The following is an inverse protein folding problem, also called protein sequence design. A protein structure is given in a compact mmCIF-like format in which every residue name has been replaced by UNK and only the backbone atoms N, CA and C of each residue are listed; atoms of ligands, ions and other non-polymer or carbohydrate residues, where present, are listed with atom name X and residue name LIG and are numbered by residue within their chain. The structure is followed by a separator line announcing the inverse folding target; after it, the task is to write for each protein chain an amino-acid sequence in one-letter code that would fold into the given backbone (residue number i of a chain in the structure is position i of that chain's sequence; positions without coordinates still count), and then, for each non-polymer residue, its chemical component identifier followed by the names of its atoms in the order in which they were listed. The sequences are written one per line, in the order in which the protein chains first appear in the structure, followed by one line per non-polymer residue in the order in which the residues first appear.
data_IF_805702470452
#
_entry.id   IF_805702470452
#
_cell.length_a   1.000
_cell.length_b   1.000
_cell.length_c   1.000
_cell.angle_alpha   90.00
_cell.angle_beta   90.00
_cell.angle_gamma   90.00
#
_symmetry.space_group_name_H-M   'P 1'
#
loop_
_entity.id
_entity.type
_entity.pdbx_description
1 polymer ?
#
# COMPACT_ATOMS: atom_id res chain seq x y z
N UNK A 1 16.88 19.64 2.51
CA UNK A 1 17.15 20.13 1.12
C UNK A 1 18.59 20.16 1.12
N UNK A 2 19.04 20.83 2.37
CA UNK A 2 20.49 21.50 2.56
C UNK A 2 21.75 20.22 3.14
N UNK A 3 20.90 18.78 3.23
CA UNK A 3 22.08 17.73 3.70
C UNK A 3 21.90 17.24 2.81
N UNK A 4 23.76 16.74 2.42
CA UNK A 4 23.90 15.24 2.06
C UNK A 4 23.46 14.61 2.07
N UNK A 5 23.57 13.06 1.35
CA UNK A 5 22.88 11.82 1.09
C UNK A 5 23.70 11.43 2.43
N UNK A 6 25.06 11.56 2.63
CA UNK A 6 25.97 11.58 3.85
C UNK A 6 25.22 11.69 5.27
N UNK A 7 24.96 13.26 5.15
CA UNK A 7 24.49 13.55 6.62
C UNK A 7 23.00 13.15 7.00
N UNK A 8 21.99 12.85 5.55
CA UNK A 8 20.78 12.43 5.81
C UNK A 8 20.84 10.66 6.39
N UNK A 9 21.74 9.65 5.94
CA UNK A 9 21.86 8.71 6.51
C UNK A 9 22.80 8.58 7.94
N UNK A 10 23.37 9.26 7.84
CA UNK A 10 24.24 9.59 9.57
C UNK A 10 23.09 9.48 10.94
N UNK A 11 22.00 10.20 10.48
CA UNK A 11 21.27 10.57 11.10
C UNK A 11 20.26 9.41 11.98
N UNK A 12 20.00 8.39 11.66
CA UNK A 12 19.06 7.44 12.34
C UNK A 12 20.52 6.34 12.85
N UNK A 13 21.55 6.43 12.25
CA UNK A 13 23.23 5.72 12.35
C UNK A 13 23.55 6.12 13.82
N UNK A 14 23.25 7.49 14.02
CA UNK A 14 24.29 8.33 14.90
C UNK A 14 22.72 8.04 16.37
N UNK A 15 21.99 8.24 15.74
CA UNK A 15 20.56 8.45 17.12
C UNK A 15 20.30 6.55 17.64
N UNK A 16 20.20 5.86 16.87
CA UNK A 16 20.14 4.59 17.31
C UNK A 16 21.06 3.65 17.94
N UNK A 17 22.84 3.54 16.98
CA UNK A 17 23.88 2.78 17.51
C UNK A 17 24.83 3.70 18.05
N UNK A 18 24.92 5.26 18.34
CA UNK A 18 25.84 6.32 18.74
C UNK A 18 27.06 5.74 17.88
N UNK A 19 27.18 5.35 16.20
CA UNK A 19 27.99 5.43 15.55
C UNK A 19 28.86 6.75 15.49
N UNK A 20 30.26 6.76 14.90
CA UNK A 20 31.09 7.78 14.61
C UNK A 20 31.93 7.27 13.99
N UNK A 21 33.03 7.92 13.37
CA UNK A 21 34.33 7.99 12.68
C UNK A 21 34.27 7.03 11.57
N UNK A 22 35.08 5.87 10.95
CA UNK A 22 35.19 5.19 9.97
C UNK A 22 33.76 4.06 10.01
N UNK A 23 33.90 3.38 11.27
CA UNK A 23 32.75 3.20 11.87
C UNK A 23 31.09 3.38 10.43
N UNK A 24 30.65 4.54 11.36
CA UNK A 24 29.56 5.59 10.23
C UNK A 24 29.82 5.43 9.13
N UNK A 25 30.74 5.60 8.26
CA UNK A 25 31.36 5.68 6.78
C UNK A 25 31.30 4.67 6.64
N UNK A 26 31.65 3.17 7.21
CA UNK A 26 31.48 2.22 6.89
C UNK A 26 29.54 1.58 6.37
N UNK A 27 28.81 1.72 7.81
CA UNK A 27 27.45 1.58 7.45
C UNK A 27 26.67 2.35 6.52
N UNK A 28 27.12 3.62 6.59
CA UNK A 28 26.68 4.48 5.17
C UNK A 28 26.71 3.91 3.60
N UNK A 29 27.94 3.53 3.83
CA UNK A 29 28.43 2.67 2.19
C UNK A 29 27.53 1.82 2.14
N UNK A 30 27.59 0.86 2.65
CA UNK A 30 26.92 -0.69 2.95
C UNK A 30 25.20 -0.58 2.95
N UNK A 31 24.74 0.75 3.43
CA UNK A 31 23.29 0.74 3.03
C UNK A 31 22.73 1.36 1.72
N UNK A 32 24.04 2.26 1.37
CA UNK A 32 23.86 2.46 -0.40
C UNK A 32 24.03 1.50 -1.40
N UNK A 33 24.98 0.46 -0.85
CA UNK A 33 25.43 -0.54 -1.72
C UNK A 33 24.12 -1.54 -1.64
N UNK A 34 23.20 -1.58 -0.74
CA UNK A 34 22.01 -2.20 -0.35
C UNK A 34 21.25 -1.92 -1.26
N UNK A 35 20.98 -0.33 -1.30
CA UNK A 35 19.49 0.54 -2.18
C UNK A 35 20.47 0.81 -3.41
N UNK A 36 21.50 -0.34 -4.58
CA UNK A 36 21.68 -0.03 -5.37
C UNK A 36 22.80 1.45 -5.85
N UNK A 37 23.31 2.09 -5.40
CA UNK A 37 23.81 3.53 -5.16
C UNK A 37 25.08 3.24 -4.91
N UNK A 38 26.45 3.77 -5.34
CA UNK A 38 27.19 3.83 -5.42
C UNK A 38 27.78 4.88 -4.03
N UNK A 39 29.23 5.05 -3.41
CA UNK A 39 29.69 5.47 -2.73
C UNK A 39 29.78 6.91 -2.71
N UNK A 40 29.81 7.59 -4.33
CA UNK A 40 30.00 8.77 -4.53
C UNK A 40 28.74 9.60 -4.56
N UNK A 41 27.42 9.25 -4.36
CA UNK A 41 26.38 9.52 -3.66
C UNK A 41 26.33 10.07 -2.19
N UNK A 42 27.15 9.97 -1.47
CA UNK A 42 27.45 10.40 -0.17
C UNK A 42 27.79 11.91 0.05
N UNK A 43 28.67 12.56 -1.16
CA UNK A 43 28.42 14.12 -1.35
C UNK A 43 27.46 15.32 -1.91
N UNK A 44 26.56 14.22 -2.68
CA UNK A 44 25.71 14.98 -3.39
C UNK A 44 23.91 15.42 -2.17
N UNK A 45 23.82 16.35 -2.62
CA UNK A 45 22.85 17.02 -2.26
C UNK A 45 21.35 16.53 -2.63
N UNK A 46 19.86 16.15 -2.21
CA UNK A 46 18.74 15.75 -3.25
C UNK A 46 18.80 16.50 -4.47
N UNK A 47 18.73 17.84 -4.14
CA UNK A 47 18.34 18.26 -5.71
C UNK A 47 19.58 17.82 -6.69
N UNK A 48 20.13 17.30 -6.73
CA UNK A 48 21.21 16.84 -7.83
C UNK A 48 20.76 14.84 -7.97
N UNK A 49 20.18 14.75 -7.00
CA UNK A 49 19.38 13.38 -7.32
C UNK A 49 18.07 13.23 -8.46
N UNK A 50 17.85 11.99 -9.26
CA UNK A 50 16.60 11.69 -9.75
C UNK A 50 15.47 11.27 -8.82
N UNK A 51 14.38 11.55 -9.41
CA UNK A 51 13.53 10.70 -8.29
C UNK A 51 13.58 9.40 -7.56
N UNK A 52 14.33 8.45 -8.99
CA UNK A 52 14.66 7.02 -8.02
C UNK A 52 15.84 7.46 -7.12
N UNK A 53 16.54 8.02 -7.36
CA UNK A 53 17.81 8.16 -6.76
C UNK A 53 17.02 8.85 -5.35
N UNK A 54 16.44 9.62 -5.11
CA UNK A 54 16.19 9.91 -3.87
C UNK A 54 14.98 8.86 -3.16
N UNK A 55 14.53 8.35 -3.99
CA UNK A 55 13.46 7.15 -3.10
C UNK A 55 14.60 6.38 -2.99
N UNK A 56 15.56 6.15 -3.47
CA UNK A 56 16.33 4.89 -3.22
C UNK A 56 17.07 5.43 -1.71
N UNK A 57 17.09 6.91 -1.22
CA UNK A 57 17.91 7.19 -0.58
C UNK A 57 16.95 7.12 0.61
N UNK A 58 15.85 7.81 0.59
CA UNK A 58 14.71 7.65 1.55
C UNK A 58 14.62 6.14 1.97
N UNK A 59 14.72 4.96 1.05
CA UNK A 59 14.35 3.75 1.80
C UNK A 59 15.71 3.26 2.67
N UNK A 60 16.56 3.85 1.98
CA UNK A 60 18.15 3.69 2.87
C UNK A 60 17.96 4.09 4.12
N UNK A 61 17.37 5.67 4.55
CA UNK A 61 17.03 6.30 5.96
C UNK A 61 16.10 5.48 6.76
N UNK A 62 15.37 4.83 5.98
CA UNK A 62 14.00 4.28 6.66
C UNK A 62 14.83 2.62 7.29
N UNK A 63 15.66 1.79 6.59
CA UNK A 63 16.14 0.76 7.05
C UNK A 63 17.65 0.96 7.60
N UNK A 64 18.18 2.45 8.08
CA UNK A 64 19.21 2.83 8.75
C UNK A 64 19.26 2.49 10.20
N UNK A 65 17.68 2.28 10.95
CA UNK A 65 17.20 2.15 11.46
C UNK A 65 17.28 0.74 12.43
N UNK A 66 17.12 0.07 11.46
CA UNK A 66 17.43 -1.40 11.85
C UNK A 66 15.87 -1.61 11.90
N UNK A 67 14.26 -1.27 11.65
CA UNK A 67 13.26 -1.20 12.00
C UNK A 67 12.47 -2.67 11.86
N UNK A 68 11.94 -3.71 12.72
CA UNK A 68 11.03 -4.27 12.25
C UNK A 68 9.40 -4.04 11.83
N UNK A 69 9.35 -3.15 11.39
CA UNK A 69 7.85 -2.54 11.03
C UNK A 69 8.55 -1.09 10.27
N UNK A 70 8.04 -0.86 8.66
CA UNK A 70 8.12 0.23 7.54
C UNK A 70 7.00 0.60 7.07
N UNK A 71 6.22 1.63 7.67
CA UNK A 71 4.60 2.60 6.99
C UNK A 71 6.13 2.87 5.63
N UNK A 72 5.45 2.37 4.42
CA UNK A 72 5.03 3.10 3.41
C UNK A 72 3.71 3.73 2.55
N UNK A 73 3.73 5.17 2.89
CA UNK A 73 3.03 5.95 2.54
C UNK A 73 3.36 6.28 1.16
N UNK A 74 2.60 5.93 -0.12
CA UNK A 74 2.34 5.97 -1.56
C UNK A 74 3.86 6.19 -1.99
N UNK A 75 4.67 5.44 -1.71
CA UNK A 75 6.53 5.00 -1.70
C UNK A 75 6.27 5.56 -3.46
N UNK A 76 5.80 5.36 -4.44
CA UNK A 76 6.16 5.10 -5.56
C UNK A 76 5.15 6.30 -6.51
N UNK A 77 4.54 6.74 -6.12
CA UNK A 77 2.85 7.72 -7.09
C UNK A 77 3.11 8.84 -7.30
N UNK A 78 5.02 8.79 -7.15
CA UNK A 78 5.56 9.88 -8.57
C UNK A 78 6.78 9.59 -9.12
N UNK A 79 6.88 8.16 -9.76
CA UNK A 79 7.74 8.01 -10.20
C UNK A 79 7.41 7.42 -11.66
N UNK A 80 7.99 6.87 -12.41
CA UNK A 80 7.73 6.34 -13.73
C UNK A 80 7.36 4.97 -13.67
N UNK A 81 6.47 4.06 -14.67
CA UNK A 81 6.43 2.99 -14.52
C UNK A 81 7.99 2.05 -14.29
N UNK A 82 8.60 2.25 -14.81
CA UNK A 82 10.01 1.74 -14.73
C UNK A 82 10.87 1.60 -13.76
N UNK A 83 10.74 3.24 -13.52
CA UNK A 83 11.48 2.94 -12.07
C UNK A 83 10.67 2.50 -10.69
N UNK A 84 9.42 2.53 -10.60
CA UNK A 84 8.63 2.22 -9.83
C UNK A 84 8.84 0.70 -9.77
N UNK A 85 8.90 -0.13 -10.64
CA UNK A 85 9.10 -1.59 -10.77
C UNK A 85 10.71 -1.93 -10.07
N UNK A 86 11.72 -1.25 -10.43
CA UNK A 86 12.73 -1.11 -9.93
C UNK A 86 12.96 -1.09 -7.93
N UNK A 87 12.20 0.11 -7.65
CA UNK A 87 11.74 0.51 -6.05
C UNK A 87 11.19 -0.44 -5.65
N UNK A 88 9.89 -1.31 -6.33
CA UNK A 88 9.46 -2.64 -5.56
C UNK A 88 9.95 -4.00 -5.82
N UNK A 89 11.09 -4.08 -6.57
CA UNK A 89 11.71 -5.26 -6.37
C UNK A 89 13.18 -4.94 -5.46
N UNK A 90 13.32 -3.87 -5.30
CA UNK A 90 14.67 -3.56 -4.34
C UNK A 90 13.62 -3.55 -3.01
N UNK A 91 12.55 -3.25 -2.72
CA UNK A 91 11.80 -3.20 -1.50
C UNK A 91 11.18 -4.91 -0.96
N UNK A 92 11.28 -5.55 -1.99
CA UNK A 92 10.70 -6.83 -1.70
C UNK A 92 12.23 -7.80 -1.74
N UNK A 93 13.55 -7.41 -2.43
CA UNK A 93 14.84 -7.74 -2.13
C UNK A 93 14.93 -7.36 -0.09
N UNK A 94 14.80 -6.55 -0.09
CA UNK A 94 15.51 -5.70 1.34
C UNK A 94 14.08 -6.41 2.46
N UNK A 95 13.12 -6.89 2.28
CA UNK A 95 12.20 -7.42 2.69
C UNK A 95 12.61 -8.85 3.14
N UNK A 96 13.16 -9.90 2.09
CA UNK A 96 13.77 -10.97 2.31
C UNK A 96 15.00 -11.26 2.93
N UNK A 97 16.09 -9.98 2.73
CA UNK A 97 17.24 -9.98 3.65
C UNK A 97 16.85 -9.64 4.81
N UNK A 98 16.13 -8.56 5.11
CA UNK A 98 16.32 -7.96 6.52
C UNK A 98 15.31 -8.56 7.49
N UNK A 99 14.04 -9.18 6.80
CA UNK A 99 12.58 -9.91 7.78
C UNK A 99 12.46 -8.84 8.41
N UNK A 100 11.75 -7.53 7.77
CA UNK A 100 11.46 -6.39 7.88
C UNK A 100 9.73 -6.25 7.42
N UNK A 101 8.77 -6.03 8.40
CA UNK A 101 7.46 -6.16 7.63
C UNK A 101 7.11 -5.05 7.30
N UNK A 102 6.30 -4.89 6.19
CA UNK A 102 5.89 -3.50 5.43
C UNK A 102 4.77 -3.47 5.80
N UNK A 103 3.81 -2.42 5.91
CA UNK A 103 2.62 -1.44 6.08
C UNK A 103 2.61 -0.81 5.20
N UNK A 104 2.04 -1.13 3.99
CA UNK A 104 2.05 -0.31 2.27
C UNK A 104 0.33 0.26 2.12
N UNK A 105 0.96 1.42 1.85
CA UNK A 105 -0.37 2.06 1.39
C UNK A 105 -0.10 2.54 -0.13
N UNK A 106 -1.05 2.51 -0.52
CA UNK A 106 -0.91 3.50 -2.14
C UNK A 106 -2.94 3.04 -2.45
N UNK A 107 -2.32 3.67 -3.38
CA UNK A 107 -3.90 3.55 -4.48
C UNK A 107 -3.90 2.85 -5.68
N UNK A 108 -2.63 2.36 -6.11
CA UNK A 108 -2.46 1.68 -7.01
C UNK A 108 -2.50 0.23 -6.87
N UNK A 109 -3.61 -0.60 -7.29
CA UNK A 109 -4.20 -2.16 -6.98
C UNK A 109 -2.98 -2.55 -7.33
N UNK A 110 -2.29 -2.56 -8.67
CA UNK A 110 -1.44 -3.60 -9.58
C UNK A 110 0.16 -3.32 -8.03
N UNK A 111 0.26 -2.34 -7.51
CA UNK A 111 1.25 -2.28 -6.82
C UNK A 111 1.00 -3.22 -4.97
N UNK A 112 -0.18 -2.92 -5.01
CA UNK A 112 -0.67 -3.39 -4.15
C UNK A 112 -0.63 -5.08 -4.46
N UNK A 113 -1.15 -5.17 -5.05
CA UNK A 113 -1.02 -6.98 -5.41
C UNK A 113 0.51 -7.35 -5.63
N UNK A 114 1.57 -6.99 -6.06
CA UNK A 114 2.82 -7.42 -6.20
C UNK A 114 3.33 -7.28 -4.76
N UNK A 115 3.03 -6.66 -3.93
CA UNK A 115 3.94 -6.43 -2.90
C UNK A 115 3.41 -6.86 -1.58
N UNK A 116 1.86 -7.21 -1.80
CA UNK A 116 1.34 -7.38 -0.20
C UNK A 116 0.70 -9.39 -0.34
N UNK A 117 1.38 -9.47 0.96
CA UNK A 117 0.95 -10.88 1.42
C UNK A 117 -0.96 -11.11 1.78
N UNK A 118 -1.09 -9.54 2.34
CA UNK A 118 -2.42 -9.57 2.99
C UNK A 118 -2.98 -7.94 2.49
N UNK A 119 -4.11 -7.97 1.95
CA UNK A 119 -4.79 -6.21 1.68
C UNK A 119 -5.80 -5.72 2.62
N UNK A 120 -5.84 -4.52 3.11
CA UNK A 120 -7.11 -4.35 3.90
C UNK A 120 -7.37 -3.41 3.21
N UNK A 121 -8.87 -3.20 2.50
CA UNK A 121 -9.71 -2.46 1.60
C UNK A 121 -10.16 -1.03 2.82
N UNK A 122 -9.98 0.03 2.32
CA UNK A 122 -10.36 1.41 3.01
C UNK A 122 -11.46 1.89 2.69
N UNK A 123 -12.62 2.23 2.59
CA UNK A 123 -13.64 3.05 2.25
C UNK A 123 -13.76 4.40 2.89
N UNK A 124 -13.91 5.75 3.02
CA UNK A 124 -13.97 6.79 3.46
C UNK A 124 -13.38 6.56 5.07
N UNK A 125 -12.09 6.19 5.21
CA UNK A 125 -11.37 5.88 6.58
C UNK A 125 -11.93 4.44 7.17
N UNK A 126 -12.79 3.97 6.51
CA UNK A 126 -13.49 2.92 6.99
C UNK A 126 -12.99 1.18 7.03
N UNK A 127 -12.60 0.71 7.28
CA UNK A 127 -11.75 -0.80 6.60
C UNK A 127 -13.44 -1.68 6.66
N UNK A 128 -13.40 -1.93 5.12
CA UNK A 128 -14.48 -2.46 4.46
C UNK A 128 -14.47 -4.05 4.51
N UNK A 129 -12.84 -4.53 3.92
CA UNK A 129 -13.01 -5.70 3.48
C UNK A 129 -11.38 -6.07 3.91
N UNK A 130 -10.40 -7.40 4.64
CA UNK A 130 -9.16 -7.56 5.21
C UNK A 130 -9.34 -8.94 4.06
N UNK A 131 -8.11 -9.69 3.70
CA UNK A 131 -7.69 -11.28 3.24
C UNK A 131 -6.59 -11.36 3.01
N UNK A 132 -6.56 -12.08 2.46
CA UNK A 132 -5.46 -12.76 1.71
C UNK A 132 -5.00 -12.24 0.59
N UNK A 133 -3.98 -11.16 -0.39
CA UNK A 133 -3.95 -11.01 -1.07
C UNK A 133 -4.92 -11.45 -2.28
N UNK A 134 -4.07 -12.35 -2.89
CA UNK A 134 -4.69 -13.47 -3.48
C UNK A 134 -5.92 -13.50 -3.81
N UNK A 135 -7.02 -14.05 -2.63
CA UNK A 135 -7.97 -13.95 -2.35
C UNK A 135 -9.29 -12.67 -2.59
N UNK A 136 -8.27 -11.48 -1.71
CA UNK A 136 -9.31 -10.02 -2.02
C UNK A 136 -9.05 -9.72 -3.51
N UNK A 137 -8.40 -9.97 -4.59
CA UNK A 137 -8.17 -9.83 -5.92
C UNK A 137 -8.80 -10.56 -6.59
N UNK A 138 -8.60 -12.19 -6.25
CA UNK A 138 -9.48 -13.13 -7.66
C UNK A 138 -11.25 -13.29 -7.08
N UNK A 139 -11.60 -13.49 -5.42
CA UNK A 139 -12.84 -13.51 -4.97
C UNK A 139 -13.11 -12.18 -3.84
N UNK A 140 -13.25 -11.30 -4.39
CA UNK A 140 -13.48 -9.30 -3.53
C UNK A 140 -14.92 -9.94 -2.90
N UNK A 141 -14.87 -9.52 -1.38
CA UNK A 141 -15.95 -10.44 -0.99
C UNK A 141 -16.96 -9.06 -0.60
N UNK A 142 -16.30 -7.64 0.06
CA UNK A 142 -17.03 -6.73 0.14
C UNK A 142 -17.60 -6.16 -1.10
N UNK A 143 -19.03 -5.41 -1.53
CA UNK A 143 -19.19 -4.87 -2.84
C UNK A 143 -18.34 -3.68 -3.28
N UNK A 144 -17.97 -2.96 -2.17
CA UNK A 144 -16.81 -1.87 -2.66
C UNK A 144 -15.19 -2.22 -3.18
N UNK A 145 -15.02 -4.00 -2.37
CA UNK A 145 -13.99 -4.30 -3.81
C UNK A 145 -14.22 -5.08 -4.69
N UNK A 146 -15.55 -5.40 -5.12
CA UNK A 146 -16.00 -5.63 -6.23
C UNK A 146 -15.95 -4.13 -7.27
N UNK A 147 -16.81 -3.24 -6.58
CA UNK A 147 -16.67 -2.28 -7.44
C UNK A 147 -15.05 -1.38 -7.94
N UNK A 148 -14.27 -1.80 -6.75
CA UNK A 148 -13.00 -1.26 -7.27
C UNK A 148 -12.35 -1.74 -8.19
N UNK A 149 -12.18 -3.06 -8.14
CA UNK A 149 -11.46 -3.82 -9.06
C UNK A 149 -11.93 -3.82 -10.07
N UNK A 150 -13.32 -4.06 -10.23
CA UNK A 150 -14.09 -3.94 -11.67
C UNK A 150 -13.56 -3.00 -12.61
N UNK A 151 -13.15 -1.65 -11.47
CA UNK A 151 -12.91 -0.15 -12.64
C UNK A 151 -11.32 -0.16 -12.57
N UNK A 152 -10.46 -1.45 -12.55
CA UNK A 152 -9.58 -1.61 -13.34
C UNK A 152 -9.35 -1.66 -14.54
N UNK A 153 -9.31 -0.87 -15.76
CA UNK A 153 -9.21 -1.45 -16.85
C UNK A 153 -8.39 -2.18 -17.20
N UNK A 154 -9.22 -3.54 -17.19
CA UNK A 154 -8.10 -4.66 -17.89
C UNK A 154 -7.96 -3.96 -19.55
N UNK A 155 -6.69 -4.16 -19.93
CA UNK A 155 -6.44 -3.88 -21.12
C UNK A 155 -7.29 -4.44 -22.45
N UNK A 156 -8.31 -5.33 -21.87
CA UNK A 156 -8.83 -5.76 -23.29
C UNK A 156 -10.48 -4.87 -23.22
N UNK A 157 -10.46 -4.19 -24.37
CA UNK A 157 -11.57 -3.11 -24.84
C UNK A 157 -12.88 -3.54 -24.42
N UNK A 158 -12.62 -4.79 -24.89
CA UNK A 158 -14.31 -5.78 -25.44
C UNK A 158 -15.02 -6.58 -23.99
N UNK A 159 -14.08 -6.57 -22.78
CA UNK A 159 -14.16 -6.28 -21.30
C UNK A 159 -15.33 -5.14 -20.37
N UNK A 160 -16.54 -5.03 -21.00
CA UNK A 160 -17.43 -4.23 -20.02
C UNK A 160 -17.17 -4.36 -18.87
N UNK A 161 -16.83 -3.10 -17.74
CA UNK A 161 -16.97 -3.12 -16.74
C UNK A 161 -17.92 -3.73 -16.15
N UNK A 162 -17.68 -4.97 -14.83
CA UNK A 162 -18.76 -5.24 -14.51
C UNK A 162 -19.92 -4.48 -13.51
N UNK A 163 -19.62 -3.39 -13.03
CA UNK A 163 -20.35 -2.52 -12.10
C UNK A 163 -19.77 -1.20 -12.24
N UNK A 164 -20.58 0.06 -12.96
CA UNK A 164 -20.27 1.36 -12.37
C UNK A 164 -21.19 1.93 -11.45
N UNK A 165 -20.02 2.26 -10.50
CA UNK A 165 -20.90 2.93 -9.83
C UNK A 165 -21.59 4.32 -10.36
N UNK A 166 -22.87 4.27 -10.70
CA UNK A 166 -23.65 5.42 -10.99
C UNK A 166 -24.04 6.85 -9.86
N UNK A 167 -23.51 7.89 -10.57
CA UNK A 167 -23.05 9.15 -10.28
C UNK A 167 -22.67 9.51 -8.92
N UNK A 168 -21.56 9.99 -8.57
CA UNK A 168 -20.84 10.46 -7.50
C UNK A 168 -21.60 12.07 -6.86
N UNK A 169 -22.18 11.41 -5.99
CA UNK A 169 -22.42 12.40 -5.13
C UNK A 169 -21.57 12.43 -3.58
N UNK A 170 -20.79 13.56 -3.52
CA UNK A 170 -19.61 13.62 -2.50
C UNK A 170 -20.60 13.53 -0.88
N UNK A 171 -21.65 12.65 -0.83
CA UNK A 171 -22.32 12.58 0.92
C UNK A 171 -20.65 12.15 1.75
N UNK A 172 -20.86 12.91 2.68
CA UNK A 172 -19.73 13.15 3.80
C UNK A 172 -20.13 11.50 4.41
N UNK A 173 -19.27 10.75 4.98
CA UNK A 173 -19.96 9.09 5.09
C UNK A 173 -20.63 9.54 6.47
N UNK A 174 -21.42 8.62 6.30
CA UNK A 174 -22.86 9.00 7.76
C UNK A 174 -22.19 8.27 8.93
N UNK A 175 -22.89 9.20 10.02
CA UNK A 175 -22.20 9.02 11.07
C UNK A 175 -22.64 7.53 11.95
N UNK A 176 -23.96 6.94 11.14
CA UNK A 176 -24.25 5.57 11.80
C UNK A 176 -24.32 4.65 10.11
N UNK A 177 -24.54 3.39 10.25
CA UNK A 177 -24.73 2.86 9.05
C UNK A 177 -23.05 2.23 8.41
N UNK A 178 -23.32 1.80 7.15
CA UNK A 178 -22.40 1.56 6.19
C UNK A 178 -21.78 2.19 5.40
N UNK A 179 -20.95 2.71 5.68
CA UNK A 179 -20.27 4.00 4.34
C UNK A 179 -20.51 4.01 3.38
N UNK A 180 -20.09 2.95 2.74
CA UNK A 180 -20.62 2.55 1.25
C UNK A 180 -22.36 2.54 0.89
N UNK A 181 -22.55 2.41 1.58
CA UNK A 181 -24.47 2.81 1.67
C UNK A 181 -24.92 3.65 0.43
N UNK A 182 -24.37 4.24 -0.01
CA UNK A 182 -24.40 5.66 -0.56
C UNK A 182 -24.18 5.23 -2.54
N UNK A 183 -23.61 4.28 -2.09
CA UNK A 183 -22.87 4.21 -3.25
C UNK A 183 -23.12 2.54 -4.01
N UNK A 184 -24.08 1.68 -3.04
CA UNK A 184 -23.35 0.50 -2.88
C UNK A 184 -24.50 -0.43 -4.02
N UNK A 185 -24.32 -0.74 -4.53
CA UNK A 185 -24.89 -1.62 -5.86
C UNK A 185 -25.93 -2.57 -5.17
N UNK A 186 -25.49 -3.02 -4.62
CA UNK A 186 -26.47 -4.29 -3.52
C UNK A 186 -26.59 -3.99 -1.86
N UNK A 187 -27.30 -2.78 -2.40
CA UNK A 187 -28.00 -2.26 -0.78
C UNK A 187 -29.19 -2.76 -0.58
N UNK A 188 -29.30 -3.33 0.62
CA UNK A 188 -30.67 -3.98 1.34
C UNK A 188 -31.68 -3.33 2.13
N UNK A 189 -31.55 -1.98 1.77
CA UNK A 189 -32.64 -1.07 2.51
C UNK A 189 -31.84 -0.50 3.88
N UNK A 190 -33.03 0.20 4.66
CA UNK A 190 -32.90 1.29 5.72
C UNK A 190 -31.45 0.47 6.99
N UNK A 191 -31.43 -0.58 6.77
CA UNK A 191 -30.51 -0.98 7.87
C UNK A 191 -28.94 -0.57 7.11
N UNK A 192 -29.19 -0.33 6.67
CA UNK A 192 -27.62 -0.10 5.49
C UNK A 192 -27.54 1.36 5.70
N UNK A 193 -28.56 2.24 6.10
CA UNK A 193 -28.62 3.53 6.68
C UNK A 193 -28.15 3.69 7.95
N UNK A 194 -28.75 3.03 8.55
CA UNK A 194 -29.18 3.32 10.52
C UNK A 194 -28.05 2.53 11.19
N UNK A 195 -27.53 0.92 10.64
CA UNK A 195 -26.62 0.39 11.15
C UNK A 195 -25.18 0.15 10.74
N UNK A 196 -24.33 0.22 11.95
CA UNK A 196 -22.82 -0.60 11.33
C UNK A 196 -22.68 -1.73 11.26
N UNK A 197 -22.54 -2.23 10.30
CA UNK A 197 -22.66 -3.85 9.47
C UNK A 197 -21.69 -4.43 10.94
N UNK A 198 -21.83 -5.72 10.69
CA UNK A 198 -21.15 -6.72 11.50
C UNK A 198 -19.67 -7.01 10.87
N UNK A 199 -18.63 -7.65 11.19
CA UNK A 199 -17.96 -8.26 10.90
C UNK A 199 -18.29 -9.81 10.37
N UNK A 200 -18.12 -10.57 9.42
CA UNK A 200 -18.32 -11.64 8.97
C UNK A 200 -16.73 -11.95 8.35
N UNK A 201 -16.40 -13.50 8.70
CA UNK A 201 -15.28 -13.91 8.12
C UNK A 201 -15.58 -15.12 7.49
N UNK A 202 -15.58 -15.48 5.91
CA UNK A 202 -15.28 -16.22 4.94
C UNK A 202 -14.41 -17.12 4.86
N UNK A 203 -14.84 -18.41 4.35
CA UNK A 203 -13.93 -19.98 4.25
C UNK A 203 -12.78 -19.64 3.42
N UNK A 204 -12.85 -18.25 2.70
CA UNK A 204 -11.99 -18.05 2.38
C UNK A 204 -10.78 -17.39 2.86
N UNK A 205 -10.77 -17.10 4.10
CA UNK A 205 -10.30 -15.96 4.83
C UNK A 205 -9.87 -14.39 4.87
N UNK A 206 -11.04 -13.97 3.55
CA UNK A 206 -11.39 -12.99 3.64
C UNK A 206 -12.15 -12.51 4.76
N UNK A 207 -12.28 -11.21 5.60
CA UNK A 207 -13.08 -10.53 6.48
C UNK A 207 -13.73 -9.45 5.98
N UNK A 208 -15.43 -9.21 6.00
CA UNK A 208 -16.00 -8.04 5.69
C UNK A 208 -16.66 -7.29 6.79
N UNK A 209 -16.94 -6.41 6.15
CA UNK A 209 -17.90 -5.00 7.12
C UNK A 209 -19.21 -5.22 6.24
N UNK A 210 -19.95 -5.96 6.26
CA UNK A 210 -21.25 -5.89 5.69
C UNK A 210 -22.27 -6.73 6.06
N UNK A 211 -23.95 -6.16 5.31
CA UNK A 211 -24.96 -6.50 6.39
C UNK A 211 -25.31 -8.04 5.47
N UNK A 212 -25.08 -8.18 4.30
CA UNK A 212 -25.36 -9.13 3.54
C UNK A 212 -24.49 -10.56 4.15
N UNK A 213 -24.81 -11.47 3.92
CA UNK A 213 -24.08 -12.85 4.39
C UNK A 213 -23.15 -12.73 2.92
N UNK A 214 -21.54 -13.20 3.38
CA UNK A 214 -20.36 -13.37 2.52
C UNK A 214 -20.39 -14.56 1.99
N UNK A 215 -20.75 -15.34 2.25
CA UNK A 215 -21.63 -16.45 1.41
C UNK A 215 -22.47 -16.45 0.27
N UNK A 216 -23.66 -15.25 0.68
CA UNK A 216 -24.35 -15.18 -0.20
C UNK A 216 -23.86 -14.14 -1.33
N UNK A 217 -23.16 -13.11 -1.01
CA UNK A 217 -22.22 -12.19 -1.72
C UNK A 217 -21.73 -12.90 -2.80
N UNK A 218 -20.44 -14.05 -2.01
CA UNK A 218 -20.04 -15.08 -3.26
C UNK A 218 -20.47 -15.55 -4.48
N UNK A 219 -22.08 -16.05 -3.87
CA UNK A 219 -22.75 -16.92 -5.03
C UNK A 219 -23.62 -15.61 -5.51
N UNK A 220 -23.75 -14.04 -5.74
CA UNK A 220 -23.83 -13.27 -6.58
C UNK A 220 -22.84 -12.83 -7.52
N UNK A 221 -21.56 -12.96 -6.96
CA UNK A 221 -20.20 -12.75 -7.90
C UNK A 221 -20.27 -13.79 -8.93
N UNK A 222 -20.66 -14.82 -9.49
CA UNK A 222 -20.27 -16.25 -10.42
C UNK A 222 -21.84 -15.72 -11.51
#
# INVERSE_FOLDING_TARGET
PNHTVEQILSQPLKLYFNLSGDELKKNIIDLLKKVRLGEFYMSRYPRQLSGGEKQRVAVARAFAAKPDIILCDEVTSALDVSVQAAVLNLLQQLKEDLGTTYVFVSHDLAVVRAISDRVAVLYQGRLCEIGPSQNVYKFPSHPYTEVLLGAVLEPDPDIKPKLVAEDIVEEKPPEKGCSFQGRCPRKIGDICNSEVPPWQIGENGNAIRCHINIEELASLQQ
#
